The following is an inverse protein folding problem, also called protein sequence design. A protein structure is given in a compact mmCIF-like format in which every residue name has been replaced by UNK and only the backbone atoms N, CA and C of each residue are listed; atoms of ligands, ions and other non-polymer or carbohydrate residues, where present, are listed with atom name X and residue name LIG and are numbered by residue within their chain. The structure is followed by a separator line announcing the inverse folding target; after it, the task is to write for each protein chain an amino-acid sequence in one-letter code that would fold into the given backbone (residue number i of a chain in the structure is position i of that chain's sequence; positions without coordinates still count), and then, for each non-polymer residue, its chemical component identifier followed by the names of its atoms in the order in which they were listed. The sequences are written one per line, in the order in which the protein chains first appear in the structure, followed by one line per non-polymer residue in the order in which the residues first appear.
data_IF_332628869795
#
_entry.id   IF_332628869795
#
_cell.length_a   1.000
_cell.length_b   1.000
_cell.length_c   1.000
_cell.angle_alpha   90.00
_cell.angle_beta   90.00
_cell.angle_gamma   90.00
#
_symmetry.space_group_name_H-M   'P 1'
#
loop_
_entity.id
_entity.type
_entity.pdbx_description
1 polymer ?
#
# COMPACT_ATOMS: atom_id res chain seq x y z
N UNK A 1 62.56 -1.71 -87.06
CA UNK A 1 61.53 -2.26 -87.54
C UNK A 1 60.56 -1.26 -87.23
N UNK A 2 59.69 -0.82 -88.05
CA UNK A 2 58.79 0.56 -87.95
C UNK A 2 57.38 -0.22 -87.53
N UNK A 3 57.18 0.47 -86.12
CA UNK A 3 55.71 -0.15 -85.92
C UNK A 3 54.42 0.87 -85.92
N UNK A 4 53.50 1.18 -86.57
CA UNK A 4 52.39 2.09 -86.77
C UNK A 4 51.53 2.04 -86.08
N UNK A 5 51.48 2.66 -84.38
CA UNK A 5 50.25 2.98 -83.58
C UNK A 5 49.49 3.76 -84.68
N UNK A 6 47.89 3.27 -84.74
CA UNK A 6 46.78 3.98 -85.55
C UNK A 6 46.15 4.74 -83.84
N UNK A 7 45.89 5.58 -83.62
CA UNK A 7 44.97 6.34 -83.00
C UNK A 7 43.72 6.66 -83.28
N UNK A 8 42.51 6.25 -83.02
CA UNK A 8 41.11 6.63 -83.87
C UNK A 8 40.31 7.12 -82.38
N UNK A 9 39.03 8.40 -82.85
CA UNK A 9 38.87 9.26 -82.10
C UNK A 9 37.24 8.67 -81.96
N UNK A 10 37.33 7.63 -81.32
CA UNK A 10 35.92 7.04 -80.38
C UNK A 10 35.12 7.36 -79.27
N UNK A 11 35.56 8.13 -78.69
CA UNK A 11 34.66 8.62 -77.57
C UNK A 11 34.61 10.07 -77.23
N UNK A 12 33.34 11.09 -77.36
CA UNK A 12 32.75 10.82 -78.41
C UNK A 12 32.62 10.62 -79.91
N UNK A 13 32.14 9.69 -80.63
CA UNK A 13 32.64 10.32 -82.21
C UNK A 13 31.92 11.92 -82.74
N UNK A 14 32.68 12.78 -83.78
CA UNK A 14 32.18 13.84 -84.13
C UNK A 14 30.75 13.96 -85.02
N UNK A 15 29.77 14.55 -84.09
CA UNK A 15 28.13 14.28 -85.01
C UNK A 15 28.16 16.00 -84.85
N UNK A 16 27.54 16.12 -85.97
CA UNK A 16 26.70 17.13 -86.24
C UNK A 16 27.82 18.44 -86.65
N UNK A 17 28.75 17.83 -87.28
CA UNK A 17 29.77 19.25 -87.49
C UNK A 17 30.93 19.13 -86.86
N UNK A 18 31.05 18.91 -85.71
CA UNK A 18 32.33 18.96 -84.67
C UNK A 18 33.60 18.18 -85.74
N UNK A 19 34.62 19.30 -85.20
CA UNK A 19 35.85 19.02 -85.74
C UNK A 19 36.77 18.21 -85.01
N UNK A 20 37.35 17.31 -86.24
CA UNK A 20 38.02 16.12 -85.82
C UNK A 20 39.55 16.36 -85.36
N UNK A 21 39.92 15.37 -83.97
CA UNK A 21 40.94 15.67 -83.00
C UNK A 21 42.21 16.11 -83.88
N UNK A 22 42.72 17.45 -83.54
CA UNK A 22 43.56 17.85 -84.14
C UNK A 22 45.22 17.16 -83.44
N UNK A 23 46.15 16.77 -84.71
CA UNK A 23 47.04 16.35 -84.65
C UNK A 23 47.20 14.54 -85.82
N UNK A 24 48.50 14.60 -85.92
CA UNK A 24 48.59 13.50 -86.59
C UNK A 24 47.89 11.90 -86.23
N UNK A 25 47.30 11.17 -87.21
CA UNK A 25 46.58 10.05 -86.44
C UNK A 25 48.06 8.71 -86.22
N UNK A 26 48.90 8.55 -86.71
CA UNK A 26 49.88 8.12 -87.07
C UNK A 26 50.73 8.53 -86.25
N UNK A 27 51.23 8.41 -84.75
CA UNK A 27 52.44 8.65 -84.34
C UNK A 27 53.64 7.52 -84.60
N UNK A 28 54.83 7.81 -85.44
CA UNK A 28 55.92 7.18 -85.95
C UNK A 28 57.39 7.18 -84.75
N UNK A 29 57.47 5.98 -83.81
CA UNK A 29 58.39 5.74 -83.15
C UNK A 29 59.45 4.61 -83.38
N UNK A 30 60.90 5.20 -83.47
CA UNK A 30 61.85 4.24 -84.02
C UNK A 30 62.36 3.46 -82.52
N UNK A 31 61.92 2.20 -83.51
CA UNK A 31 63.13 1.38 -82.24
C UNK A 31 63.77 0.12 -82.95
N UNK A 32 64.85 -0.14 -82.58
CA UNK A 32 66.24 -0.64 -82.75
C UNK A 32 66.70 -2.18 -81.67
N UNK A 33 67.65 -2.64 -82.44
CA UNK A 33 67.66 -4.16 -81.23
C UNK A 33 68.13 -3.72 -79.76
N UNK A 34 68.45 -2.86 -79.43
CA UNK A 34 69.18 -2.60 -78.53
C UNK A 34 68.47 -1.53 -77.43
N UNK A 35 67.03 -1.56 -78.39
CA UNK A 35 66.01 -0.57 -77.44
C UNK A 35 64.39 -1.29 -77.98
N UNK A 36 63.39 -1.73 -77.46
CA UNK A 36 62.48 -2.65 -77.53
C UNK A 36 61.37 -1.63 -77.90
N UNK A 37 60.57 -2.14 -78.89
CA UNK A 37 59.15 -1.03 -78.65
C UNK A 37 58.70 -1.12 -77.49
N UNK A 38 57.74 0.15 -77.13
CA UNK A 38 56.71 0.13 -76.53
C UNK A 38 55.49 -0.71 -76.82
N UNK A 39 54.96 -1.66 -75.48
CA UNK A 39 53.89 -2.28 -75.95
C UNK A 39 52.60 -1.62 -74.98
N UNK A 40 51.73 -1.10 -75.96
CA UNK A 40 50.73 -0.88 -75.03
C UNK A 40 49.93 -1.86 -73.85
N UNK A 41 49.95 -1.87 -72.29
CA UNK A 41 48.89 -2.77 -71.78
C UNK A 41 47.44 -2.44 -72.30
N UNK A 42 47.21 -4.04 -72.18
CA UNK A 42 45.42 -4.39 -72.42
C UNK A 42 45.17 -4.90 -70.96
N UNK A 43 43.79 -4.83 -70.77
CA UNK A 43 42.92 -5.41 -69.64
C UNK A 43 43.11 -7.43 -69.62
N UNK A 44 43.58 -7.95 -68.80
CA UNK A 44 42.74 -9.06 -68.56
C UNK A 44 41.46 -9.17 -68.27
N UNK A 45 40.93 -10.45 -68.64
CA UNK A 45 39.81 -10.92 -68.86
C UNK A 45 39.04 -10.65 -66.65
N UNK A 46 38.23 -9.61 -66.46
CA UNK A 46 37.29 -10.10 -65.78
C UNK A 46 37.60 -11.28 -64.41
N UNK A 47 37.68 -11.33 -63.30
CA UNK A 47 37.47 -12.25 -62.12
C UNK A 47 35.78 -12.28 -62.58
N UNK A 48 35.44 -13.39 -61.86
CA UNK A 48 34.29 -13.62 -61.21
C UNK A 48 33.79 -12.55 -60.27
N UNK A 49 32.52 -12.12 -59.85
CA UNK A 49 32.09 -11.69 -59.11
C UNK A 49 32.72 -12.02 -57.30
N UNK A 50 32.65 -12.07 -56.17
CA UNK A 50 32.66 -11.93 -55.09
C UNK A 50 31.05 -12.67 -54.64
N UNK A 51 31.35 -13.02 -53.58
CA UNK A 51 30.05 -13.16 -52.97
C UNK A 51 29.56 -11.50 -52.53
N UNK A 52 27.97 -11.57 -52.29
CA UNK A 52 27.54 -10.35 -51.94
C UNK A 52 28.07 -10.04 -50.17
N UNK A 53 28.37 -8.36 -50.09
CA UNK A 53 29.26 -8.06 -49.54
C UNK A 53 28.41 -8.32 -47.76
N UNK A 54 27.04 -7.75 -48.15
CA UNK A 54 26.54 -7.97 -47.18
C UNK A 54 25.46 -9.99 -46.43
N UNK A 55 25.59 -10.24 -45.41
CA UNK A 55 24.91 -11.46 -45.20
C UNK A 55 23.25 -11.42 -45.16
N UNK A 56 22.65 -9.79 -44.90
CA UNK A 56 21.01 -9.74 -45.07
C UNK A 56 21.43 -8.09 -45.84
N UNK A 57 19.81 -7.99 -45.98
CA UNK A 57 19.36 -6.46 -46.85
C UNK A 57 20.88 -6.50 -48.02
N UNK A 58 20.81 -5.36 -48.44
CA UNK A 58 21.73 -4.62 -49.48
C UNK A 58 23.25 -4.93 -49.17
N UNK A 59 23.82 -5.26 -50.62
CA UNK A 59 25.33 -4.91 -50.27
C UNK A 59 25.99 -4.93 -51.26
N UNK A 60 27.42 -5.00 -51.57
CA UNK A 60 27.98 -4.71 -52.70
C UNK A 60 29.05 -6.23 -53.03
N UNK A 61 29.25 -6.54 -54.58
CA UNK A 61 30.12 -7.56 -55.13
C UNK A 61 30.97 -7.12 -56.14
N UNK A 62 32.07 -7.60 -55.84
CA UNK A 62 33.12 -7.18 -56.69
C UNK A 62 33.93 -7.53 -57.80
N UNK A 63 34.02 -6.99 -58.67
CA UNK A 63 35.10 -8.29 -59.78
C UNK A 63 36.64 -7.23 -60.34
N UNK A 64 37.59 -7.84 -60.81
CA UNK A 64 38.96 -7.15 -60.89
C UNK A 64 39.47 -7.90 -61.87
N UNK A 65 39.90 -6.86 -62.38
CA UNK A 65 40.97 -7.25 -63.58
C UNK A 65 42.74 -6.56 -63.62
N UNK A 66 43.55 -6.92 -64.31
CA UNK A 66 44.80 -6.76 -64.15
C UNK A 66 45.26 -6.37 -65.46
N UNK A 67 46.15 -5.68 -65.63
CA UNK A 67 46.53 -5.27 -66.78
C UNK A 67 47.94 -5.89 -67.45
N UNK A 68 47.29 -6.89 -68.12
CA UNK A 68 48.54 -8.39 -68.25
C UNK A 68 48.30 -9.10 -69.54
N UNK A 69 47.53 -8.55 -70.44
CA UNK A 69 47.14 -9.28 -72.09
C UNK A 69 46.96 -8.38 -73.16
N UNK A 70 48.50 -8.13 -73.30
CA UNK A 70 49.33 -8.04 -72.53
C UNK A 70 50.00 -7.11 -71.68
N UNK A 71 50.59 -7.26 -70.80
CA UNK A 71 51.12 -6.18 -69.79
C UNK A 71 52.27 -5.26 -70.04
N UNK A 72 52.10 -3.93 -69.94
CA UNK A 72 52.99 -2.75 -70.78
C UNK A 72 54.49 -2.60 -70.41
N UNK A 73 55.32 -2.47 -71.42
CA UNK A 73 56.60 -2.67 -71.29
C UNK A 73 57.35 -1.84 -72.48
N UNK A 74 58.27 -1.68 -71.92
CA UNK A 74 59.64 -0.58 -72.75
C UNK A 74 58.87 0.49 -73.24
N UNK A 75 58.26 1.38 -71.98
CA UNK A 75 57.37 2.76 -72.19
C UNK A 75 56.20 2.65 -72.54
N UNK A 76 55.16 1.86 -72.97
CA UNK A 76 53.78 1.41 -73.72
C UNK A 76 53.04 2.54 -72.48
N UNK A 77 51.76 2.46 -72.98
CA UNK A 77 50.71 3.04 -71.97
C UNK A 77 49.98 1.74 -71.00
N UNK A 78 50.19 2.26 -69.85
CA UNK A 78 49.14 1.87 -69.03
C UNK A 78 47.73 2.08 -69.32
N UNK A 79 46.94 0.26 -69.15
CA UNK A 79 45.90 0.59 -69.14
C UNK A 79 44.63 1.23 -68.49
N UNK A 80 43.86 2.15 -69.30
CA UNK A 80 42.67 3.07 -69.00
C UNK A 80 41.54 2.75 -68.77
N UNK A 81 41.21 3.20 -67.40
CA UNK A 81 40.18 2.51 -66.67
C UNK A 81 39.89 2.31 -65.52
N UNK A 82 38.37 1.67 -64.88
CA UNK A 82 38.81 1.16 -64.01
C UNK A 82 39.34 -0.29 -63.49
N UNK A 83 40.47 -0.56 -62.20
CA UNK A 83 40.87 -2.16 -62.94
C UNK A 83 39.37 -3.00 -61.62
N UNK A 84 38.77 -1.98 -61.05
CA UNK A 84 37.38 -2.69 -60.36
C UNK A 84 36.51 -2.70 -60.49
N UNK A 85 35.69 -3.12 -60.78
CA UNK A 85 33.91 -2.73 -60.84
C UNK A 85 33.09 -3.49 -59.69
N UNK A 86 32.40 -2.63 -59.31
CA UNK A 86 31.87 -2.70 -58.12
C UNK A 86 30.01 -2.93 -58.55
N UNK A 87 29.11 -3.46 -58.24
CA UNK A 87 27.85 -3.81 -58.65
C UNK A 87 27.09 -3.88 -56.93
N UNK A 88 25.88 -3.38 -57.04
CA UNK A 88 24.91 -4.06 -55.99
C UNK A 88 24.95 -5.08 -56.31
N UNK A 89 24.31 -5.97 -54.60
CA UNK A 89 23.50 -7.08 -54.76
C UNK A 89 22.54 -6.81 -53.65
N UNK A 90 21.63 -8.01 -53.49
CA UNK A 90 20.77 -8.07 -52.51
C UNK A 90 20.50 -9.66 -52.11
N UNK A 91 20.77 -9.95 -50.78
CA UNK A 91 20.68 -10.81 -50.31
C UNK A 91 19.70 -11.94 -50.31
N UNK A 92 18.12 -11.31 -50.16
CA UNK A 92 16.86 -11.67 -50.27
C UNK A 92 16.25 -12.01 -48.70
N UNK A 93 17.63 -11.60 -47.81
CA UNK A 93 17.22 -12.06 -46.25
C UNK A 93 16.96 -10.87 -45.86
N UNK A 94 16.42 -10.35 -44.79
CA UNK A 94 15.91 -9.24 -44.46
C UNK A 94 16.69 -9.12 -42.59
N UNK A 95 17.37 -8.19 -43.21
CA UNK A 95 18.19 -8.14 -41.71
C UNK A 95 17.56 -7.94 -40.16
N UNK A 96 17.95 -7.90 -39.10
CA UNK A 96 17.84 -8.96 -38.22
C UNK A 96 17.03 -7.19 -37.33
N UNK A 97 15.87 -7.17 -36.98
CA UNK A 97 15.74 -5.69 -36.60
C UNK A 97 14.70 -6.43 -35.22
N UNK A 98 15.28 -5.94 -34.06
CA UNK A 98 14.55 -6.03 -32.47
C UNK A 98 12.91 -5.74 -32.42
N UNK A 99 12.51 -6.00 -31.82
CA UNK A 99 10.97 -5.96 -31.55
C UNK A 99 11.09 -4.83 -30.66
N UNK A 100 9.83 -3.69 -30.73
CA UNK A 100 9.81 -2.63 -30.13
C UNK A 100 8.50 -2.73 -29.35
N UNK A 101 8.79 -1.97 -27.91
CA UNK A 101 7.66 -2.08 -27.12
C UNK A 101 7.01 -0.68 -28.07
N UNK A 102 5.69 -1.07 -27.77
CA UNK A 102 4.51 0.36 -28.25
C UNK A 102 4.53 0.79 -26.74
N UNK A 103 3.81 1.79 -26.54
CA UNK A 103 3.42 2.49 -25.12
C UNK A 103 2.32 1.96 -24.48
N UNK A 104 2.43 2.58 -23.47
CA UNK A 104 1.50 1.88 -22.41
C UNK A 104 -0.05 2.68 -21.95
N UNK A 105 -0.91 1.86 -22.18
CA UNK A 105 -2.12 2.25 -22.47
C UNK A 105 -3.28 1.69 -21.34
N UNK A 106 -3.69 2.69 -20.70
CA UNK A 106 -4.66 2.65 -19.93
C UNK A 106 -5.77 1.88 -20.23
N UNK A 107 -6.03 0.39 -19.72
CA UNK A 107 -7.05 -0.32 -20.24
C UNK A 107 -8.32 -0.67 -19.08
N UNK A 108 -8.20 -0.71 -17.91
CA UNK A 108 -8.74 -0.82 -16.84
C UNK A 108 -9.11 0.82 -16.25
N UNK A 109 -10.23 0.85 -15.55
CA UNK A 109 -10.76 2.02 -14.99
C UNK A 109 -9.95 1.61 -13.58
N UNK A 110 -10.11 2.60 -12.40
CA UNK A 110 -9.77 2.51 -11.35
C UNK A 110 -10.37 1.49 -10.89
N UNK A 111 -10.37 0.37 -10.47
CA UNK A 111 -11.09 -0.55 -9.77
C UNK A 111 -11.24 -1.19 -8.46
N UNK A 112 -11.65 -1.15 -7.53
CA UNK A 112 -11.74 -1.70 -5.86
C UNK A 112 -12.56 -1.09 -5.11
N UNK A 113 -12.50 -1.50 -3.98
CA UNK A 113 -13.72 -0.82 -2.85
C UNK A 113 -13.40 0.46 -2.62
N UNK A 114 -12.73 1.04 -1.64
CA UNK A 114 -12.38 1.88 -0.95
C UNK A 114 -10.63 2.85 -0.87
N UNK A 115 -10.51 3.37 -0.46
CA UNK A 115 -9.46 4.22 -0.37
C UNK A 115 -8.43 3.43 -1.64
N UNK A 116 -7.50 3.13 -1.99
CA UNK A 116 -6.57 2.81 -2.93
C UNK A 116 -7.57 1.49 -3.70
N UNK A 117 -7.46 1.80 -5.29
CA UNK A 117 -7.75 0.69 -5.69
C UNK A 117 -7.18 0.24 -6.70
N UNK A 118 -6.85 -0.28 -8.06
CA UNK A 118 -6.22 -1.12 -8.85
C UNK A 118 -6.28 -0.34 -10.50
N UNK A 119 -5.65 -0.36 -11.03
CA UNK A 119 -5.87 0.16 -12.53
C UNK A 119 -4.44 -0.63 -13.19
N UNK A 120 -4.80 -0.89 -14.34
CA UNK A 120 -3.88 -1.81 -15.56
C UNK A 120 -3.78 -1.26 -16.61
N UNK A 121 -2.20 -0.94 -17.40
CA UNK A 121 -1.98 -0.61 -18.42
C UNK A 121 -1.06 -1.49 -18.97
N UNK A 122 -1.49 -1.50 -20.39
CA UNK A 122 -1.18 -3.04 -21.29
C UNK A 122 -0.21 -2.14 -22.20
N UNK A 123 0.62 -2.81 -23.05
CA UNK A 123 1.50 -2.45 -24.15
C UNK A 123 1.52 -3.45 -24.68
N UNK A 124 1.88 -3.81 -26.62
CA UNK A 124 2.02 -4.59 -27.13
C UNK A 124 3.57 -4.58 -27.28
N UNK A 125 3.98 -5.19 -27.46
CA UNK A 125 5.62 -5.70 -28.71
C UNK A 125 5.08 -5.88 -30.32
N UNK A 126 6.02 -5.27 -30.42
CA UNK A 126 6.10 -5.20 -32.20
C UNK A 126 6.63 -6.44 -32.83
N UNK A 127 6.70 -7.36 -33.38
CA UNK A 127 7.12 -8.32 -33.66
C UNK A 127 9.00 -8.43 -34.70
N UNK A 128 9.66 -8.53 -34.06
CA UNK A 128 10.94 -8.68 -34.68
C UNK A 128 11.58 -9.17 -36.44
N UNK A 129 12.21 -8.68 -36.96
CA UNK A 129 12.17 -8.69 -38.27
C UNK A 129 13.51 -10.07 -38.47
N UNK A 130 13.98 -10.45 -39.14
CA UNK A 130 15.35 -11.37 -39.91
C UNK A 130 15.34 -11.88 -38.68
N UNK A 131 15.41 -12.66 -37.82
CA UNK A 131 15.90 -12.94 -36.52
C UNK A 131 16.46 -12.13 -35.33
N UNK A 132 15.66 -10.90 -35.39
CA UNK A 132 15.62 -9.88 -34.41
C UNK A 132 15.43 -10.53 -32.88
N UNK A 133 15.64 -10.34 -31.80
CA UNK A 133 15.19 -10.64 -30.50
C UNK A 133 13.77 -9.96 -30.28
N UNK A 134 13.22 -10.88 -29.54
CA UNK A 134 11.68 -10.91 -28.77
C UNK A 134 11.42 -9.42 -28.01
N UNK A 135 10.98 -8.62 -28.03
CA UNK A 135 10.66 -7.69 -26.18
C UNK A 135 10.73 -8.44 -24.98
N UNK A 136 11.71 -8.21 -24.20
CA UNK A 136 11.81 -8.61 -23.12
C UNK A 136 11.34 -7.44 -22.07
N UNK A 137 10.39 -8.46 -21.05
CA UNK A 137 9.79 -7.98 -19.75
C UNK A 137 8.48 -8.25 -19.94
N UNK A 138 7.02 -7.12 -19.18
CA UNK A 138 6.05 -7.17 -18.65
C UNK A 138 5.13 -6.64 -19.85
N UNK A 139 4.04 -7.20 -20.41
CA UNK A 139 2.97 -7.25 -21.07
C UNK A 139 1.93 -5.81 -20.34
N UNK A 140 2.36 -6.14 -19.55
CA UNK A 140 1.02 -5.64 -18.56
C UNK A 140 1.98 -5.00 -17.00
N UNK A 141 1.04 -3.87 -16.84
CA UNK A 141 1.59 -3.00 -15.25
C UNK A 141 0.11 -2.28 -14.46
N UNK A 142 0.36 -3.15 -13.50
CA UNK A 142 -0.34 -2.92 -12.25
C UNK A 142 -0.16 -1.28 -11.47
N UNK A 143 -1.02 -0.01 -11.59
CA UNK A 143 -0.70 1.12 -11.10
C UNK A 143 -1.54 0.93 -9.58
N UNK A 144 -1.51 1.72 -8.76
CA UNK A 144 -2.26 1.95 -7.62
C UNK A 144 -3.22 3.37 -8.02
N UNK A 145 -4.39 3.65 -7.37
CA UNK A 145 -5.11 4.94 -7.91
C UNK A 145 -5.98 5.19 -6.69
N UNK A 146 -6.56 6.56 -6.62
CA UNK A 146 -7.41 6.75 -5.51
C UNK A 146 -8.39 6.73 -6.21
N UNK A 147 -9.47 5.76 -5.14
CA UNK A 147 -10.94 5.63 -5.78
C UNK A 147 -12.17 7.02 -5.11
N UNK A 148 -11.23 7.69 -4.50
CA UNK A 148 -12.24 8.81 -3.33
C UNK A 148 -13.35 8.64 -2.88
N UNK A 149 -13.31 7.04 -2.31
CA UNK A 149 -13.97 6.47 -1.39
C UNK A 149 -13.53 6.16 -0.06
N UNK A 150 -13.44 7.03 1.23
CA UNK A 150 -12.49 6.70 2.16
C UNK A 150 -13.12 5.10 2.84
N UNK A 151 -11.91 4.31 3.29
CA UNK A 151 -12.41 3.11 3.78
C UNK A 151 -13.06 2.72 5.54
N UNK A 152 -13.83 1.99 5.68
CA UNK A 152 -14.52 1.90 6.72
C UNK A 152 -13.68 1.57 7.78
N UNK A 153 -13.91 2.54 8.49
CA UNK A 153 -12.69 2.54 9.84
C UNK A 153 -13.95 1.77 10.92
N UNK A 154 -13.59 0.88 11.64
CA UNK A 154 -14.11 0.05 12.42
C UNK A 154 -13.25 0.55 13.89
N UNK A 155 -14.38 0.70 14.75
CA UNK A 155 -14.29 1.60 15.69
C UNK A 155 -13.31 0.36 16.91
N UNK A 156 -12.40 1.01 17.63
CA UNK A 156 -11.49 0.53 18.78
C UNK A 156 -11.76 0.82 19.93
N UNK A 157 -11.68 0.02 20.97
CA UNK A 157 -11.80 -0.16 22.19
C UNK A 157 -10.58 1.30 23.09
N UNK A 158 -10.91 2.17 23.58
CA UNK A 158 -10.03 2.99 24.30
C UNK A 158 -9.26 1.87 25.38
N UNK A 159 -8.52 2.38 26.04
CA UNK A 159 -8.04 1.53 26.96
C UNK A 159 -8.97 2.23 28.27
N UNK A 160 -9.06 0.94 29.05
CA UNK A 160 -10.00 0.78 30.28
C UNK A 160 -9.49 2.35 31.35
N UNK A 161 -10.10 3.05 31.99
CA UNK A 161 -10.09 3.82 33.02
C UNK A 161 -9.46 3.29 34.12
N UNK A 162 -8.82 3.08 35.26
CA UNK A 162 -8.75 2.63 36.25
C UNK A 162 -10.14 2.89 37.09
N UNK A 163 -10.27 1.26 37.96
CA UNK A 163 -11.09 1.15 38.71
C UNK A 163 -11.49 2.32 39.53
N UNK A 164 -12.73 3.05 39.76
CA UNK A 164 -13.67 3.51 40.95
C UNK A 164 -13.38 2.48 42.32
N UNK A 165 -12.83 3.55 43.34
CA UNK A 165 -12.63 3.53 45.26
C UNK A 165 -14.33 2.22 44.77
N UNK A 166 -14.57 2.13 45.64
CA UNK A 166 -15.83 0.82 46.68
C UNK A 166 -16.52 1.91 46.65
N UNK A 167 -18.06 1.53 46.37
CA UNK A 167 -19.40 2.62 46.83
C UNK A 167 -19.59 2.65 47.81
N UNK A 168 -18.90 1.95 49.06
CA UNK A 168 -19.47 1.60 50.55
C UNK A 168 -17.99 1.87 51.00
N UNK A 169 -18.07 2.07 51.92
CA UNK A 169 -17.15 2.10 53.22
C UNK A 169 -17.12 0.71 54.43
N UNK A 170 -18.00 0.16 54.45
CA UNK A 170 -18.65 -1.08 55.06
C UNK A 170 -19.33 -1.86 54.00
N UNK A 171 -19.49 -3.14 54.18
CA UNK A 171 -20.23 -4.08 53.82
C UNK A 171 -19.44 -4.73 52.29
N UNK A 172 -20.60 -4.88 51.82
CA UNK A 172 -20.22 -5.29 50.53
C UNK A 172 -20.68 -4.16 49.47
N UNK A 173 -20.06 -3.32 48.51
CA UNK A 173 -20.00 -2.05 47.20
C UNK A 173 -19.67 -2.79 46.28
N UNK A 174 -19.88 -1.89 45.55
CA UNK A 174 -19.47 -2.21 43.52
C UNK A 174 -18.65 -0.99 43.18
N UNK A 175 -17.89 -1.52 42.42
CA UNK A 175 -16.77 -0.64 41.94
C UNK A 175 -16.70 -0.97 40.04
N UNK A 176 -16.67 0.51 39.34
CA UNK A 176 -16.66 -0.08 37.67
C UNK A 176 -15.39 0.78 37.15
N UNK A 177 -15.12 0.49 36.13
CA UNK A 177 -14.60 1.52 34.79
C UNK A 177 -14.82 1.54 33.67
N UNK A 178 -14.71 2.28 32.94
CA UNK A 178 -15.27 2.80 32.03
C UNK A 178 -14.33 2.84 30.74
N UNK A 179 -14.72 2.38 29.56
CA UNK A 179 -14.11 2.64 28.10
C UNK A 179 -15.00 3.15 27.08
N UNK A 180 -14.28 4.13 25.97
CA UNK A 180 -14.68 4.28 24.72
C UNK A 180 -14.63 4.01 23.83
N UNK A 181 -15.63 4.18 22.93
CA UNK A 181 -15.21 3.54 21.27
C UNK A 181 -14.74 4.05 20.38
N UNK A 182 -13.55 5.33 21.20
CA UNK A 182 -12.72 6.07 20.58
C UNK A 182 -11.28 6.44 19.63
N UNK A 183 -10.76 4.72 19.59
CA UNK A 183 -9.43 3.95 19.61
C UNK A 183 -9.33 3.05 18.39
N UNK A 184 -9.73 3.18 17.30
CA UNK A 184 -10.45 4.78 16.65
C UNK A 184 -12.16 4.88 17.01
N UNK A 185 -12.32 6.17 16.83
CA UNK A 185 -13.80 6.24 16.65
C UNK A 185 -14.46 5.58 15.27
N UNK A 186 -15.46 4.54 15.25
CA UNK A 186 -15.87 4.27 13.49
C UNK A 186 -16.08 5.70 13.13
N UNK A 187 -15.94 5.38 11.94
CA UNK A 187 -15.76 6.24 10.36
C UNK A 187 -16.09 5.53 9.34
N UNK A 188 -16.52 6.51 8.29
CA UNK A 188 -17.22 5.66 6.46
C UNK A 188 -17.89 4.86 6.91
N UNK A 189 -19.10 4.43 7.57
CA UNK A 189 -19.68 3.23 7.66
C UNK A 189 -18.96 2.15 8.46
N UNK A 190 -18.04 2.10 9.15
CA UNK A 190 -16.97 1.03 9.80
C UNK A 190 -18.19 0.78 11.31
N UNK A 191 -17.81 -0.34 11.66
CA UNK A 191 -18.56 -0.84 12.94
C UNK A 191 -18.14 -0.41 14.23
N UNK A 192 -19.18 -0.42 14.98
CA UNK A 192 -19.40 -0.10 16.17
C UNK A 192 -18.47 -1.00 17.03
N UNK A 193 -18.05 -0.81 18.18
CA UNK A 193 -16.96 -1.88 19.08
C UNK A 193 -17.67 -2.29 20.00
N UNK A 194 -17.81 -3.94 19.67
CA UNK A 194 -17.96 -5.09 20.39
C UNK A 194 -18.21 -5.08 21.52
N UNK A 195 -18.80 -5.34 22.99
CA UNK A 195 -19.19 -5.21 24.11
C UNK A 195 -19.31 -4.22 24.69
N UNK A 196 -19.33 -4.06 25.79
CA UNK A 196 -19.95 -3.16 27.14
C UNK A 196 -18.83 -2.23 26.94
N UNK A 197 -19.41 -0.97 27.41
CA UNK A 197 -18.36 0.47 27.42
C UNK A 197 -18.17 0.76 29.00
N UNK A 198 -18.95 0.31 29.93
CA UNK A 198 -18.85 -0.02 31.65
C UNK A 198 -18.91 -1.60 32.31
N UNK A 199 -17.45 -1.58 32.85
CA UNK A 199 -17.30 -2.86 33.41
C UNK A 199 -18.04 -2.75 35.29
N UNK A 200 -18.69 -3.40 35.87
CA UNK A 200 -18.76 -3.51 37.17
C UNK A 200 -18.69 -4.69 38.45
N UNK A 201 -18.12 -4.64 39.07
CA UNK A 201 -17.42 -5.81 40.17
C UNK A 201 -17.76 -5.26 41.53
N UNK A 202 -17.70 -6.53 42.48
CA UNK A 202 -17.97 -6.44 43.69
C UNK A 202 -16.85 -6.26 44.88
N UNK A 203 -17.18 -5.08 45.95
CA UNK A 203 -15.66 -4.80 46.69
C UNK A 203 -16.33 -5.63 47.90
N UNK A 204 -15.33 -5.97 48.62
CA UNK A 204 -15.68 -6.01 49.69
C UNK A 204 -14.37 -5.25 50.90
N UNK A 205 -15.83 -4.67 51.81
CA UNK A 205 -14.21 -3.65 52.57
C UNK A 205 -13.78 -4.29 54.01
N UNK A 206 -14.33 -5.57 54.50
CA UNK A 206 -13.82 -5.94 55.42
C UNK A 206 -14.19 -5.40 56.73
N UNK A 207 -14.82 -4.48 56.25
CA UNK A 207 -15.61 -3.26 57.91
C UNK A 207 -17.12 -3.68 57.90
N UNK A 208 -17.56 -4.45 59.13
CA UNK A 208 -18.86 -4.45 59.13
C UNK A 208 -19.35 -2.97 59.21
N UNK A 209 -20.88 -3.05 58.72
CA UNK A 209 -21.36 -1.52 58.72
C UNK A 209 -22.34 -1.06 59.70
N UNK A 210 -22.15 0.20 60.43
CA UNK A 210 -22.80 0.09 61.89
C UNK A 210 -24.53 -0.31 62.02
N UNK A 211 -25.15 -0.91 63.06
CA UNK A 211 -25.97 -0.90 63.32
C UNK A 211 -26.57 -0.33 64.23
N UNK A 212 -27.61 0.59 64.21
CA UNK A 212 -28.08 1.83 64.87
C UNK A 212 -28.97 0.98 65.35
N UNK A 213 -28.62 1.19 66.83
CA UNK A 213 -30.00 1.08 67.88
C UNK A 213 -31.36 0.96 67.80
N UNK A 214 -32.24 0.17 67.87
CA UNK A 214 -33.73 0.32 68.13
C UNK A 214 -34.14 -0.15 69.22
N UNK A 215 -35.48 0.69 69.56
CA UNK A 215 -36.20 0.50 71.20
C UNK A 215 -37.14 -0.57 70.82
N UNK A 216 -37.05 -1.54 71.22
CA UNK A 216 -38.48 -2.72 71.61
C UNK A 216 -39.77 -1.73 71.69
N UNK A 217 -40.72 -2.57 71.11
CA UNK A 217 -42.02 -1.86 72.06
C UNK A 217 -42.17 -1.64 74.06
N UNK A 218 -42.73 -1.00 73.85
CA UNK A 218 -43.31 -0.68 75.33
C UNK A 218 -43.99 -1.47 75.69
N UNK A 219 -42.89 -2.18 76.97
CA UNK A 219 -44.37 -3.09 77.95
C UNK A 219 -45.15 -2.37 78.38
N UNK A 220 -46.33 -3.34 78.88
CA UNK A 220 -47.50 -2.69 79.23
C UNK A 220 -46.95 -1.82 80.88
N UNK A 221 -48.34 -1.14 81.12
CA UNK A 221 -47.90 -0.19 82.35
C UNK A 221 -47.95 -1.50 84.08
N UNK A 222 -47.09 -1.19 84.62
CA UNK A 222 -46.94 -1.50 85.65
C UNK A 222 -48.27 -1.38 86.64
N UNK A 223 -48.54 -2.16 87.72
CA UNK A 223 -49.64 -1.81 88.51
C UNK A 223 -49.02 -0.37 89.00
N UNK A 224 -50.23 0.51 89.66
CA UNK A 224 -50.40 1.88 90.34
C UNK A 224 -49.79 1.61 91.47
N UNK A 225 -49.18 2.02 91.91
CA UNK A 225 -47.77 2.36 93.09
C UNK A 225 -49.10 2.18 94.14
N UNK A 226 -50.10 2.83 94.49
CA UNK A 226 -51.39 3.35 95.35
C UNK A 226 -52.39 3.04 94.53
N UNK A 227 -53.33 2.24 95.38
CA UNK A 227 -54.74 2.04 95.27
C UNK A 227 -55.60 3.29 94.72
N UNK A 228 -55.05 4.45 95.47
CA UNK A 228 -55.57 5.49 95.91
C UNK A 228 -54.75 6.83 96.19
N UNK A 229 -55.68 7.96 96.18
CA UNK A 229 -54.87 9.35 96.30
C UNK A 229 -53.73 9.82 95.50
N UNK A 230 -53.91 9.26 93.95
CA UNK A 230 -52.66 9.21 93.12
C UNK A 230 -51.42 8.60 93.43
N UNK A 231 -51.24 7.31 92.18
CA UNK A 231 -50.28 6.49 92.21
C UNK A 231 -49.48 6.66 91.12
N UNK A 232 -47.97 6.28 90.93
CA UNK A 232 -47.09 6.09 90.17
C UNK A 232 -47.45 4.79 89.50
N UNK A 233 -47.57 5.03 87.99
CA UNK A 233 -47.47 3.42 86.82
C UNK A 233 -46.01 4.01 86.07
N UNK A 234 -45.66 2.43 85.97
CA UNK A 234 -44.37 2.58 85.12
C UNK A 234 -44.32 1.51 84.28
N UNK A 235 -43.27 1.88 82.53
CA UNK A 235 -43.42 0.64 81.88
C UNK A 235 -41.57 1.24 81.47
N UNK A 236 -41.05 0.12 80.78
CA UNK A 236 -39.79 0.14 80.32
C UNK A 236 -39.84 -0.52 78.95
N UNK A 237 -38.88 0.02 77.71
CA UNK A 237 -38.09 -0.84 76.62
C UNK A 237 -36.84 -1.16 76.76
N UNK A 238 -36.27 -1.91 76.23
CA UNK A 238 -35.14 -2.14 75.77
C UNK A 238 -34.31 -1.76 74.52
N UNK A 239 -33.24 -1.40 74.34
CA UNK A 239 -32.42 -1.17 73.03
C UNK A 239 -32.04 -2.06 72.36
N UNK A 240 -32.65 -3.22 71.71
CA UNK A 240 -32.35 -4.49 71.49
C UNK A 240 -33.01 -4.78 70.11
N UNK A 241 -33.85 -3.67 69.49
CA UNK A 241 -34.80 -3.86 68.05
C UNK A 241 -34.23 -3.38 66.81
N UNK A 242 -33.16 -2.88 66.59
CA UNK A 242 -32.01 -3.96 67.00
C UNK A 242 -30.93 -3.60 68.30
N UNK A 243 -29.96 -4.15 68.87
CA UNK A 243 -28.84 -3.84 69.52
C UNK A 243 -27.86 -3.01 68.61
N UNK A 244 -27.64 -2.31 68.76
CA UNK A 244 -26.22 -1.08 68.61
C UNK A 244 -25.31 -1.99 68.53
N UNK A 245 -24.37 -1.93 67.23
CA UNK A 245 -23.34 -2.85 66.87
C UNK A 245 -22.53 -2.14 65.53
N UNK A 246 -21.40 -2.38 65.49
CA UNK A 246 -20.00 -2.47 64.44
C UNK A 246 -20.23 -0.37 65.00
N UNK A 247 -19.64 0.01 65.94
CA UNK A 247 -20.24 1.52 66.37
C UNK A 247 -21.06 2.11 65.64
N UNK A 248 -22.29 1.28 65.77
CA UNK A 248 -24.20 2.44 65.50
C UNK A 248 -24.24 3.17 66.26
N UNK A 249 -25.17 4.24 66.28
CA UNK A 249 -25.75 4.90 67.35
C UNK A 249 -26.81 4.08 68.38
N UNK A 250 -26.26 4.66 69.34
CA UNK A 250 -27.50 4.25 70.63
C UNK A 250 -28.80 4.39 70.05
N UNK A 251 -29.85 4.32 71.22
CA UNK A 251 -31.00 4.48 71.21
C UNK A 251 -31.32 5.85 71.59
N UNK A 252 -32.08 7.12 70.93
CA UNK A 252 -32.18 8.05 71.94
C UNK A 252 -33.23 8.19 72.43
N UNK A 253 -33.37 8.93 74.19
CA UNK A 253 -34.31 9.00 74.53
C UNK A 253 -34.23 7.81 75.65
N UNK A 254 -35.76 7.80 76.59
CA UNK A 254 -35.47 7.17 77.98
C UNK A 254 -35.63 5.49 78.00
N UNK A 255 -35.41 4.48 78.65
CA UNK A 255 -35.44 3.54 78.63
C UNK A 255 -36.95 3.15 79.72
N UNK A 256 -36.87 3.90 80.14
CA UNK A 256 -38.40 4.27 81.28
C UNK A 256 -39.12 5.33 81.25
N UNK A 257 -40.76 4.99 81.38
CA UNK A 257 -41.77 6.13 81.28
C UNK A 257 -42.48 5.85 82.39
N UNK A 258 -43.09 6.79 83.28
CA UNK A 258 -44.08 7.12 84.22
C UNK A 258 -45.19 8.00 83.92
N UNK A 259 -46.10 7.78 84.63
CA UNK A 259 -47.52 8.60 84.91
C UNK A 259 -48.29 8.38 85.90
N UNK A 260 -49.18 8.93 86.19
CA UNK A 260 -50.29 9.03 87.02
C UNK A 260 -50.97 8.67 86.92
N UNK A 261 -50.99 7.31 87.92
CA UNK A 261 -52.60 6.88 88.14
C UNK A 261 -53.58 6.91 89.34
N UNK A 262 -55.05 6.49 89.36
CA UNK A 262 -55.81 6.82 90.81
C UNK A 262 -55.43 7.75 91.38
N UNK A 263 -55.47 9.02 90.48
CA UNK A 263 -55.50 10.45 90.86
C UNK A 263 -56.95 11.15 91.41
N UNK A 264 -57.97 10.07 90.89
CA UNK A 264 -59.23 10.25 91.08
C UNK A 264 -60.25 9.24 92.22
N UNK A 265 -59.19 8.56 92.36
CA UNK A 265 -59.84 6.87 93.70
C UNK A 265 -59.37 7.64 95.27
N UNK A 266 -60.19 8.37 96.19
CA UNK A 266 -60.09 8.83 97.44
C UNK A 266 -59.14 7.90 98.21
N UNK A 267 -58.51 7.59 99.28
CA UNK A 267 -58.30 6.70 100.46
C UNK A 267 -58.71 6.33 101.28
N UNK A 268 -59.63 5.44 101.88
CA UNK A 268 -60.39 4.89 102.61
C UNK A 268 -59.64 5.04 104.26
N UNK A 269 -59.24 5.69 104.49
CA UNK A 269 -58.36 6.00 105.96
C UNK A 269 -59.17 4.64 107.06
N UNK A 270 -59.15 3.84 107.18
CA UNK A 270 -59.25 2.83 108.71
C UNK A 270 -58.33 3.19 109.42
N UNK A 271 -58.89 4.18 110.39
CA UNK A 271 -58.30 4.62 111.84
C UNK A 271 -58.91 3.22 112.53
N UNK A 272 -57.87 2.98 113.47
CA UNK A 272 -58.32 1.94 114.31
C UNK A 272 -58.71 2.14 115.58
N UNK A 273 -60.50 2.31 115.37
CA UNK A 273 -61.42 2.67 116.08
C UNK A 273 -62.75 2.47 115.73
N UNK A 274 -63.00 0.94 115.99
CA UNK A 274 -64.20 0.91 115.72
C UNK A 274 -64.20 -0.16 114.76
N UNK A 275 -64.54 -1.52 115.20
CA UNK A 275 -65.20 -2.92 114.42
C UNK A 275 -66.11 -2.38 113.42
N UNK A 276 -66.00 -2.74 111.71
CA UNK A 276 -66.64 -3.75 111.53
C UNK A 276 -66.81 -4.04 109.81
N UNK A 277 -66.38 -4.62 109.42
CA UNK A 277 -66.21 -4.86 108.02
C UNK A 277 -65.67 -4.29 106.75
N UNK A 278 -64.38 -4.87 107.10
CA UNK A 278 -63.39 -4.63 105.04
C UNK A 278 -63.85 -5.32 104.13
#
# INVERSE_FOLDING_TARGET
FIFLFTRSCTKPLPTYGGSYCVGSPINITSCNATQPCPIDGNWATWTKFSSCSGTCGNGTMSRIRICANPSPSNGGQQCSGPATDIQECSTNIDCPVDGVWGNWTLTTPCFGVCGNGTLIYTRNCTPPIGGGLMCVGPTQQVNTCDLQRPCPINGGWSNWTNFTTCSVTCGVGVYSRIRNCNSPVPQYGGDLCVGAPLETAYCLTNVSCPINGGWTTWTSWSNCSLNCSGGMQTRTRNCTNPSPANNGAPCIGSSYQYQTCNDAIPCVICSSLLFAVC
#
